data_IF_414749399060
#
_entry.id   IF_414749399060
#
_cell.length_a   1.000
_cell.length_b   1.000
_cell.length_c   1.000
_cell.angle_alpha   90.00
_cell.angle_beta   90.00
_cell.angle_gamma   90.00
#
_symmetry.space_group_name_H-M   'P 1'
#
loop_
_entity.id
_entity.type
_entity.pdbx_description
1 polymer ?
#
# COMPACT_ATOMS: atom_id res chain seq x y z
N UNK A 1 20.61 6.59 -6.35
CA UNK A 1 20.36 5.66 -7.67
C UNK A 1 18.80 5.84 -8.18
N UNK A 2 18.20 6.46 -7.14
CA UNK A 2 16.54 6.97 -7.23
C UNK A 2 15.85 8.47 -7.14
N UNK A 3 16.58 9.34 -7.83
CA UNK A 3 16.38 10.90 -7.17
C UNK A 3 14.91 10.83 -7.94
N UNK A 4 13.93 12.24 -6.87
CA UNK A 4 12.91 12.88 -7.13
C UNK A 4 12.90 13.18 -8.73
N UNK A 5 11.91 12.77 -9.42
CA UNK A 5 11.49 13.26 -10.69
C UNK A 5 10.87 14.11 -11.29
N UNK A 6 10.79 15.11 -11.80
CA UNK A 6 9.86 16.19 -12.21
C UNK A 6 8.98 16.02 -12.64
N UNK A 7 7.44 16.50 -12.32
CA UNK A 7 6.49 16.11 -12.69
C UNK A 7 5.95 15.04 -11.73
N UNK A 8 6.48 14.71 -10.70
CA UNK A 8 6.07 13.80 -10.02
C UNK A 8 6.27 14.27 -7.94
N UNK A 9 5.41 13.88 -7.37
CA UNK A 9 5.51 14.27 -5.54
C UNK A 9 5.86 13.04 -5.42
N UNK A 10 7.11 13.09 -4.40
CA UNK A 10 7.77 11.85 -4.00
C UNK A 10 7.43 12.12 -2.64
N UNK A 11 5.97 11.06 -2.53
CA UNK A 11 5.64 10.78 -1.26
C UNK A 11 6.60 9.50 0.08
N UNK A 12 6.01 9.49 0.72
CA UNK A 12 6.93 8.85 2.09
C UNK A 12 6.35 7.65 2.47
N UNK A 13 6.24 6.49 3.17
CA UNK A 13 5.48 5.55 3.45
C UNK A 13 6.50 5.73 4.37
N UNK A 14 5.46 5.74 5.94
CA UNK A 14 6.35 5.49 6.86
C UNK A 14 6.10 4.13 7.35
N UNK A 15 5.20 3.92 7.55
CA UNK A 15 4.55 2.28 7.78
C UNK A 15 3.54 1.88 6.99
N UNK A 16 4.06 0.50 6.34
CA UNK A 16 2.95 0.09 5.09
C UNK A 16 3.50 -1.44 5.39
N UNK A 17 2.29 -2.02 6.46
CA UNK A 17 2.18 -3.32 6.91
C UNK A 17 0.57 -4.59 6.03
N UNK A 18 0.77 -5.66 6.27
CA UNK A 18 0.20 -6.18 5.65
C UNK A 18 -0.23 -7.65 6.85
N UNK A 19 -0.94 -7.49 7.37
CA UNK A 19 -1.18 -9.29 8.72
C UNK A 19 -1.56 -9.91 7.74
N UNK A 20 -1.94 -11.32 7.57
CA UNK A 20 -2.71 -12.45 7.05
C UNK A 20 -2.90 -13.47 7.79
N UNK A 21 -3.88 -13.79 8.41
CA UNK A 21 -4.34 -14.82 9.67
C UNK A 21 -5.46 -15.26 8.63
N UNK A 22 -5.07 -16.87 8.96
CA UNK A 22 -5.46 -17.98 7.88
C UNK A 22 -6.96 -18.27 9.02
N UNK A 23 -8.13 -18.38 8.50
CA UNK A 23 -9.48 -18.68 9.37
C UNK A 23 -9.43 -20.37 9.35
N UNK A 24 -8.23 -21.10 9.07
CA UNK A 24 -8.92 -22.66 8.43
C UNK A 24 -8.92 -22.81 7.11
N UNK A 25 -8.77 -24.06 7.14
CA UNK A 25 -8.68 -25.09 5.86
C UNK A 25 -9.97 -24.66 5.00
N UNK A 26 -10.23 -23.48 4.17
CA UNK A 26 -11.63 -23.95 3.14
C UNK A 26 -12.06 -22.47 3.38
N UNK A 27 -11.47 -21.93 4.88
CA UNK A 27 -12.72 -20.52 5.37
C UNK A 27 -11.77 -19.21 5.11
N UNK A 28 -10.88 -19.24 4.16
CA UNK A 28 -9.90 -17.98 3.51
C UNK A 28 -9.07 -17.75 4.61
N UNK A 29 -9.15 -15.75 4.49
CA UNK A 29 -8.35 -15.53 5.64
C UNK A 29 -9.10 -14.22 6.00
N UNK A 30 -8.22 -13.14 7.00
CA UNK A 30 -8.70 -12.16 7.67
C UNK A 30 -7.32 -11.21 7.22
N UNK A 31 -7.55 -10.05 6.89
CA UNK A 31 -6.45 -9.61 6.65
C UNK A 31 -6.27 -7.74 7.40
N UNK A 32 -5.47 -7.94 7.81
CA UNK A 32 -5.53 -6.35 8.14
C UNK A 32 -4.02 -5.38 7.52
N UNK A 33 -4.26 -4.48 6.88
CA UNK A 33 -3.66 -3.62 6.26
C UNK A 33 -3.60 -2.19 7.43
N UNK A 34 -2.24 -2.36 7.12
CA UNK A 34 -1.68 -0.54 8.10
C UNK A 34 -0.65 -0.07 7.09
N UNK A 35 -1.34 1.31 7.08
CA UNK A 35 -0.70 2.54 6.12
C UNK A 35 -0.36 3.52 6.78
N UNK A 36 1.03 3.83 7.26
CA UNK A 36 1.06 5.67 7.75
C UNK A 36 1.89 5.74 5.99
N UNK A 37 0.98 6.89 5.48
CA UNK A 37 2.08 7.13 4.55
C UNK A 37 1.83 8.82 4.41
N UNK A 38 2.41 9.71 3.97
CA UNK A 38 2.74 11.43 3.97
C UNK A 38 2.97 11.31 2.58
N UNK A 39 1.88 11.76 1.67
CA UNK A 39 1.83 11.63 0.18
C UNK A 39 2.95 12.99 -0.17
N UNK A 40 3.23 13.97 0.59
CA UNK A 40 3.81 15.38 0.40
C UNK A 40 3.00 15.91 -0.63
N UNK A 41 3.43 17.36 -0.75
CA UNK A 41 2.93 18.21 -1.12
C UNK A 41 2.30 18.89 -0.72
N UNK A 42 1.04 20.53 -0.93
CA UNK A 42 -0.17 20.71 -1.07
C UNK A 42 -1.13 20.26 -1.00
N UNK A 43 -1.33 18.97 -0.24
CA UNK A 43 -2.96 18.10 -0.41
C UNK A 43 -3.70 19.28 0.70
N UNK A 44 -5.18 19.34 0.40
CA UNK A 44 -5.95 20.30 1.64
C UNK A 44 -6.88 19.19 2.59
N UNK A 45 -6.82 19.32 3.81
CA UNK A 45 -6.84 18.26 4.70
C UNK A 45 -8.42 17.59 4.54
N UNK A 46 -9.22 18.10 3.49
CA UNK A 46 -10.65 17.58 2.93
C UNK A 46 -10.25 16.19 2.03
N UNK A 47 -8.98 16.28 1.43
CA UNK A 47 -8.62 15.49 0.36
C UNK A 47 -7.75 14.13 0.96
N UNK A 48 -6.93 14.02 2.11
CA UNK A 48 -6.03 13.13 3.05
C UNK A 48 -7.37 12.82 3.54
N UNK A 49 -8.59 12.93 4.18
CA UNK A 49 -9.33 12.54 4.98
C UNK A 49 -10.29 11.36 3.84
N UNK A 50 -10.71 11.74 2.67
CA UNK A 50 -11.38 10.91 1.84
C UNK A 50 -10.53 10.06 1.06
N UNK A 51 -8.99 10.20 1.11
CA UNK A 51 -8.20 9.47 0.54
C UNK A 51 -8.10 8.21 1.96
N UNK A 52 -7.92 8.27 3.24
CA UNK A 52 -7.70 7.09 4.16
C UNK A 52 -9.05 6.54 4.55
N UNK A 53 -10.08 7.55 4.05
CA UNK A 53 -11.64 6.87 4.43
C UNK A 53 -12.29 5.86 3.10
N UNK A 54 -11.73 6.09 2.48
CA UNK A 54 -12.64 5.48 0.55
C UNK A 54 -11.35 4.91 -0.30
N UNK A 55 -10.20 5.31 -0.10
CA UNK A 55 -9.16 4.38 -1.30
C UNK A 55 -8.88 3.30 -0.02
N UNK A 56 -8.49 3.18 1.18
CA UNK A 56 -8.33 2.19 1.51
C UNK A 56 -9.22 0.69 1.84
N UNK A 57 -10.53 1.05 1.84
CA UNK A 57 -11.78 0.28 1.34
C UNK A 57 -11.59 -0.44 -0.08
N UNK A 58 -11.42 0.42 -0.86
CA UNK A 58 -11.85 0.20 -2.20
C UNK A 58 -10.92 -0.59 -2.55
N UNK A 59 -9.02 -0.48 -2.05
CA UNK A 59 -7.72 -0.92 -2.29
C UNK A 59 -8.21 -2.31 -2.36
N UNK A 60 -8.57 -2.93 -0.78
CA UNK A 60 -9.28 -4.27 0.01
C UNK A 60 -9.73 -4.41 -1.08
N UNK A 61 -11.30 -3.78 -1.29
CA UNK A 61 -12.00 -4.86 -2.45
C UNK A 61 -11.27 -5.35 -3.61
N UNK A 62 -10.41 -4.54 -4.22
CA UNK A 62 -9.57 -5.01 -5.75
C UNK A 62 -9.03 -6.09 -5.52
N UNK A 63 -7.87 -5.88 -4.24
CA UNK A 63 -7.42 -7.05 -3.98
C UNK A 63 -7.49 -8.48 -3.62
N UNK A 64 -9.00 -7.95 -2.96
CA UNK A 64 -10.26 -9.66 -2.92
C UNK A 64 -10.59 -10.03 -4.66
N UNK A 65 -10.87 -8.95 -5.50
CA UNK A 65 -11.35 -9.55 -6.61
C UNK A 65 -9.62 -10.35 -7.26
N UNK A 66 -8.75 -9.62 -7.04
CA UNK A 66 -7.48 -9.85 -7.59
C UNK A 66 -6.76 -11.44 -7.15
N UNK A 67 -7.37 -11.76 -5.62
CA UNK A 67 -7.47 -12.72 -5.07
C UNK A 67 -7.99 -14.27 -5.56
N UNK A 68 -9.06 -13.96 -5.96
CA UNK A 68 -10.42 -14.92 -6.98
C UNK A 68 -9.70 -15.30 -8.10
N UNK A 69 -9.26 -14.35 -8.93
CA UNK A 69 -8.52 -14.86 -10.20
C UNK A 69 -7.32 -14.91 -10.16
N UNK A 70 -6.43 -14.92 -9.43
CA UNK A 70 -4.98 -15.20 -9.37
C UNK A 70 -4.57 -16.24 -9.80
N UNK A 71 -5.44 -17.82 -9.33
CA UNK A 71 -5.19 -18.75 -9.71
C UNK A 71 -4.90 -19.39 -11.33
N UNK A 72 -6.33 -18.67 -11.58
CA UNK A 72 -6.31 -18.69 -13.43
C UNK A 72 -5.42 -18.08 -14.07
N UNK A 73 -4.97 -16.98 -13.72
CA UNK A 73 -4.18 -15.99 -13.87
C UNK A 73 -2.55 -16.59 -13.89
N UNK A 74 -2.29 -17.18 -12.67
CA UNK A 74 -0.99 -17.63 -12.55
C UNK A 74 -0.80 -18.88 -13.28
N UNK A 75 -1.59 -19.78 -13.60
CA UNK A 75 -1.81 -20.89 -14.60
C UNK A 75 -0.65 -20.34 -16.17
N UNK A 76 -1.27 -19.41 -16.46
CA UNK A 76 -0.99 -18.40 -17.72
C UNK A 76 0.38 -18.24 -17.75
N UNK A 77 0.55 -17.34 -16.27
CA UNK A 77 1.87 -16.78 -16.25
C UNK A 77 3.11 -17.07 -14.97
N UNK A 78 4.03 -18.17 -16.11
CA UNK A 78 5.28 -18.52 -15.31
C UNK A 78 4.58 -19.55 -13.84
N UNK A 79 3.73 -20.56 -13.72
CA UNK A 79 3.21 -20.86 -12.61
C UNK A 79 4.18 -21.15 -12.09
N UNK A 80 5.41 -21.96 -11.70
CA UNK A 80 6.59 -22.28 -11.16
C UNK A 80 7.21 -20.95 -10.85
N UNK A 81 6.87 -19.81 -10.77
CA UNK A 81 7.97 -19.22 -10.70
C UNK A 81 7.49 -18.69 -9.91
N UNK A 82 7.60 -18.31 -8.43
CA UNK A 82 6.99 -17.97 -7.13
C UNK A 82 8.52 -17.50 -6.11
N UNK A 83 9.07 -16.58 -6.93
CA UNK A 83 10.46 -16.39 -5.85
C UNK A 83 10.33 -15.93 -4.16
N UNK A 84 9.23 -15.13 -4.10
CA UNK A 84 8.86 -14.57 -2.88
C UNK A 84 8.85 -16.30 -2.16
N UNK A 85 8.51 -17.42 -2.52
CA UNK A 85 8.54 -19.04 -1.49
C UNK A 85 9.95 -19.55 -1.96
N UNK A 86 10.36 -19.46 -3.67
CA UNK A 86 11.72 -20.04 -3.41
C UNK A 86 12.74 -19.08 -3.95
N UNK A 87 13.50 -18.74 -3.00
CA UNK A 87 14.13 -17.87 -3.13
C UNK A 87 15.73 -17.93 -4.00
N UNK A 88 16.01 -19.79 -4.35
CA UNK A 88 17.09 -19.58 -5.27
C UNK A 88 16.65 -19.01 -7.03
N UNK A 89 15.39 -18.59 -6.87
CA UNK A 89 14.45 -18.54 -8.04
C UNK A 89 15.30 -16.97 -8.33
N UNK A 90 15.76 -16.10 -7.48
CA UNK A 90 16.46 -14.90 -7.60
C UNK A 90 17.89 -14.68 -7.33
N UNK A 91 18.92 -15.68 -7.79
CA UNK A 91 20.53 -15.85 -7.40
C UNK A 91 20.60 -14.94 -8.49
N UNK A 92 20.59 -14.72 -9.30
CA UNK A 92 21.17 -13.60 -10.27
C UNK A 92 20.56 -12.11 -10.30
N UNK A 93 19.68 -11.38 -9.35
CA UNK A 93 19.17 -10.47 -9.01
C UNK A 93 20.08 -9.45 -8.55
N UNK A 94 20.26 -8.25 -8.92
CA UNK A 94 21.09 -7.54 -8.07
C UNK A 94 20.90 -7.41 -6.57
N UNK A 95 21.94 -7.86 -5.66
CA UNK A 95 21.45 -7.25 -4.45
C UNK A 95 21.76 -5.26 -3.80
N UNK A 96 20.97 -5.28 -3.06
CA UNK A 96 20.82 -3.68 -2.68
C UNK A 96 22.08 -3.84 -1.89
N UNK A 97 23.25 -3.02 -1.93
CA UNK A 97 24.07 -1.77 -1.30
C UNK A 97 23.50 -1.35 -0.46
N UNK A 98 23.63 -2.02 1.06
CA UNK A 98 23.00 -1.15 2.64
C UNK A 98 23.70 -0.08 2.93
N UNK A 99 25.26 -0.34 1.79
CA UNK A 99 26.04 0.79 2.47
C UNK A 99 25.74 2.44 1.28
N UNK A 100 25.30 2.44 0.61
CA UNK A 100 24.45 3.55 -0.22
C UNK A 100 22.97 3.51 0.06
N UNK A 101 22.19 2.73 0.75
CA UNK A 101 21.13 3.49 1.32
C UNK A 101 21.14 4.43 2.58
N UNK A 102 20.44 5.41 2.19
CA UNK A 102 20.26 6.42 3.34
C UNK A 102 19.28 6.41 3.95
N UNK A 103 19.27 6.69 5.48
CA UNK A 103 18.38 6.29 6.33
C UNK A 103 17.12 7.81 5.86
N UNK A 104 16.06 7.85 5.67
CA UNK A 104 15.15 8.90 5.32
C UNK A 104 14.95 9.41 6.99
N UNK A 105 15.56 10.62 7.26
CA UNK A 105 14.69 11.68 8.52
C UNK A 105 13.65 12.27 8.26
N UNK A 106 12.39 12.05 9.15
CA UNK A 106 11.08 12.39 9.03
C UNK A 106 10.89 13.62 9.51
N UNK A 107 10.47 14.53 9.37
CA UNK A 107 9.76 15.66 10.22
C UNK A 107 7.96 15.59 9.94
N UNK A 108 7.49 15.50 10.80
CA UNK A 108 6.35 15.32 10.64
C UNK A 108 5.92 16.48 11.07
N UNK A 109 5.09 17.17 9.76
CA UNK A 109 4.17 18.52 10.84
C UNK A 109 2.66 17.83 11.35
N UNK A 110 2.58 18.71 12.54
CA UNK A 110 1.33 18.09 13.45
C UNK A 110 0.99 18.86 12.55
N UNK A 111 -0.59 18.37 11.77
CA UNK A 111 -1.77 19.07 11.30
C UNK A 111 -2.72 18.82 12.95
N UNK A 112 -3.03 20.75 13.35
CA UNK A 112 -4.15 20.89 14.30
C UNK A 112 -5.50 20.93 14.16
N UNK A 113 -5.95 19.72 13.68
CA UNK A 113 -7.86 19.32 13.27
C UNK A 113 -8.62 19.85 14.18
N UNK A 114 -8.14 20.56 15.24
CA UNK A 114 -9.50 20.44 16.28
C UNK A 114 -10.73 21.46 16.10
N UNK A 115 -10.36 22.46 15.02
CA UNK A 115 -11.27 23.37 14.51
C UNK A 115 -11.57 23.39 13.94
N UNK A 116 -11.67 21.65 12.71
CA UNK A 116 -12.08 21.58 11.22
C UNK A 116 -13.63 21.43 11.67
N UNK A 117 -14.55 21.52 10.97
CA UNK A 117 -15.62 21.41 11.12
C UNK A 117 -16.04 20.31 10.90
N UNK A 118 -17.01 18.85 11.14
CA UNK A 118 -16.93 17.58 10.55
C UNK A 118 -18.13 18.39 8.82
N UNK A 119 -17.55 17.79 7.97
CA UNK A 119 -18.27 17.63 6.75
C UNK A 119 -19.57 16.64 6.79
N UNK A 120 -20.73 17.10 6.36
CA UNK A 120 -21.75 16.04 5.82
C UNK A 120 -21.12 14.89 5.26
N UNK A 121 -21.42 13.52 5.50
CA UNK A 121 -21.43 12.88 4.89
C UNK A 121 -20.99 12.75 3.38
N UNK A 122 -19.94 12.53 2.49
CA UNK A 122 -20.03 12.02 1.40
C UNK A 122 -20.96 10.64 1.13
N UNK A 123 -21.48 10.38 0.46
CA UNK A 123 -22.08 9.43 0.50
C UNK A 123 -21.95 8.05 -0.78
N UNK A 124 -21.20 7.00 -0.30
CA UNK A 124 -20.38 5.88 -0.69
C UNK A 124 -21.14 5.79 -2.11
N UNK A 125 -20.70 6.33 -3.10
CA UNK A 125 -20.62 6.43 -4.59
C UNK A 125 -20.08 4.43 -4.87
N UNK A 126 -21.42 3.68 -5.12
CA UNK A 126 -21.44 2.23 -5.19
C UNK A 126 -21.27 2.54 -6.56
N UNK A 127 -19.89 2.08 -7.31
CA UNK A 127 -19.92 1.76 -8.32
C UNK A 127 -18.52 0.25 -8.05
#
# INVERSE_FOLDING_TARGET
DYPPVKGYVRGTALLSAYLIRSNGDDEGCEITYISHTDPKGKLPTWLVNRITRVVAPKVIKRLHKACLAYPDWKAENRPNWKPWIYPEQQLDFPRVDLAKCQPQEYEQEIIDESDVRPVKGVEADDD
#
